data_IF_502380283493
#
_entry.id   IF_502380283493
#
_cell.length_a   1.000
_cell.length_b   1.000
_cell.length_c   1.000
_cell.angle_alpha   90.00
_cell.angle_beta   90.00
_cell.angle_gamma   90.00
#
_symmetry.space_group_name_H-M   'P 1'
#
loop_
_entity.id
_entity.type
_entity.pdbx_description
1 polymer ?
#
# COMPACT_ATOMS: atom_id res chain seq x y z
N UNK A 1 2.52 -24.48 -6.74
CA UNK A 1 3.68 -24.75 -6.95
C UNK A 1 4.36 -23.02 -6.71
N UNK A 2 5.41 -22.97 -6.47
CA UNK A 2 5.74 -21.01 -5.92
C UNK A 2 6.01 -20.62 -7.55
N UNK A 3 5.52 -19.71 -7.82
CA UNK A 3 5.71 -18.88 -8.93
C UNK A 3 7.14 -18.99 -9.71
N UNK A 4 7.27 -19.44 -10.69
CA UNK A 4 8.47 -19.38 -10.89
C UNK A 4 9.68 -18.03 -11.22
N UNK A 5 9.05 -17.04 -10.35
CA UNK A 5 9.76 -15.53 -10.86
C UNK A 5 9.51 -14.73 -9.53
N UNK A 6 9.20 -15.45 -8.37
CA UNK A 6 9.92 -15.42 -6.81
C UNK A 6 11.00 -14.43 -6.66
N UNK A 7 10.85 -13.36 -6.17
CA UNK A 7 11.59 -12.27 -5.83
C UNK A 7 12.94 -12.62 -4.87
N UNK A 8 13.85 -12.76 -5.21
CA UNK A 8 15.29 -13.35 -4.16
C UNK A 8 16.45 -12.49 -3.90
N UNK A 9 15.75 -11.04 -4.45
CA UNK A 9 16.95 -10.30 -3.95
C UNK A 9 16.01 -9.03 -3.72
N UNK A 10 16.46 -7.86 -3.13
CA UNK A 10 15.71 -6.33 -3.19
C UNK A 10 15.47 -5.90 -4.53
N UNK A 11 14.06 -5.54 -4.16
CA UNK A 11 13.58 -4.63 -5.30
C UNK A 11 13.51 -3.12 -4.98
N UNK A 12 13.92 -1.88 -5.37
CA UNK A 12 13.71 -0.72 -4.92
C UNK A 12 13.48 -0.08 -5.62
N UNK A 13 12.76 1.62 -5.94
CA UNK A 13 12.26 2.35 -6.67
C UNK A 13 11.73 3.72 -6.01
N UNK A 14 12.35 4.67 -6.25
CA UNK A 14 12.32 6.04 -5.88
C UNK A 14 11.84 7.01 -6.50
N UNK A 15 10.68 6.20 -7.78
CA UNK A 15 10.16 7.05 -8.52
C UNK A 15 10.84 8.08 -9.46
N UNK A 16 12.31 7.96 -9.21
CA UNK A 16 13.00 9.02 -9.68
C UNK A 16 12.68 9.66 -11.40
N UNK A 17 13.39 10.86 -11.76
CA UNK A 17 13.18 11.43 -13.00
C UNK A 17 13.52 10.10 -13.56
N UNK A 18 12.60 9.63 -14.42
CA UNK A 18 13.25 9.08 -15.85
C UNK A 18 14.25 9.86 -17.07
N UNK A 19 15.00 9.32 -17.45
CA UNK A 19 15.80 10.08 -17.76
C UNK A 19 15.64 11.17 -18.84
N UNK A 20 14.11 11.18 -19.64
CA UNK A 20 13.25 11.33 -20.66
C UNK A 20 12.45 12.57 -19.59
N UNK A 21 12.10 12.91 -18.47
CA UNK A 21 10.65 14.01 -18.44
C UNK A 21 11.82 15.18 -18.85
N UNK A 22 11.53 16.44 -18.95
CA UNK A 22 11.75 17.68 -20.00
C UNK A 22 10.69 18.13 -18.78
N UNK A 23 11.61 19.59 -18.14
CA UNK A 23 11.02 20.53 -17.25
C UNK A 23 9.72 20.84 -17.67
N UNK A 24 8.22 21.14 -17.41
CA UNK A 24 7.17 21.16 -18.13
C UNK A 24 6.37 19.99 -19.16
N UNK A 25 6.72 18.89 -19.18
CA UNK A 25 6.10 17.86 -19.56
C UNK A 25 5.00 17.40 -18.52
N UNK A 26 3.74 17.29 -18.97
CA UNK A 26 3.11 16.73 -18.20
C UNK A 26 3.43 15.38 -17.01
N UNK A 27 2.13 14.82 -16.32
CA UNK A 27 2.50 13.74 -15.56
C UNK A 27 2.97 12.86 -16.07
N UNK A 28 3.95 11.84 -16.13
CA UNK A 28 4.56 10.46 -16.40
C UNK A 28 4.34 9.33 -15.89
N UNK A 29 3.75 8.52 -17.27
CA UNK A 29 3.50 7.42 -17.19
C UNK A 29 4.93 6.23 -15.92
N UNK A 30 3.77 5.59 -14.98
CA UNK A 30 4.44 4.73 -14.67
C UNK A 30 5.46 3.72 -15.26
N UNK A 31 7.07 3.38 -14.82
CA UNK A 31 7.86 2.36 -15.17
C UNK A 31 6.92 1.31 -15.49
N UNK A 32 7.12 0.41 -16.00
CA UNK A 32 6.57 -1.01 -16.84
C UNK A 32 6.55 -1.98 -15.61
N UNK A 33 7.48 -1.90 -14.29
CA UNK A 33 7.64 -2.38 -13.11
C UNK A 33 6.04 -2.36 -12.48
N UNK A 34 4.84 -1.13 -12.77
CA UNK A 34 3.93 -1.18 -12.13
C UNK A 34 3.01 -0.80 -13.27
N UNK A 35 1.93 -1.93 -12.69
CA UNK A 35 0.64 -2.11 -13.86
C UNK A 35 -0.79 -1.93 -12.90
N UNK A 36 -0.77 -0.75 -13.86
CA UNK A 36 -2.37 -0.05 -13.27
C UNK A 36 -3.39 -1.17 -13.70
N UNK A 37 -4.82 -0.82 -12.55
CA UNK A 37 -5.71 -1.81 -12.59
C UNK A 37 -6.87 -0.65 -13.56
N UNK A 38 -6.46 0.61 -13.83
CA UNK A 38 -7.38 1.05 -14.92
C UNK A 38 -6.31 2.43 -15.43
N UNK A 39 -6.42 2.80 -16.64
CA UNK A 39 -5.27 3.93 -17.29
C UNK A 39 -5.62 5.91 -16.08
N UNK A 40 -4.85 6.00 -16.39
CA UNK A 40 -4.98 7.50 -16.07
C UNK A 40 -4.74 7.91 -14.61
N UNK A 41 -5.02 7.08 -13.55
CA UNK A 41 -5.14 7.05 -12.18
C UNK A 41 -3.54 7.75 -12.00
N UNK A 42 -2.87 6.57 -12.25
CA UNK A 42 -1.58 6.56 -11.48
C UNK A 42 -0.17 7.23 -12.46
N UNK A 43 0.67 7.82 -12.28
CA UNK A 43 1.20 8.77 -12.43
C UNK A 43 2.29 9.25 -11.70
N UNK A 44 3.69 9.49 -13.02
CA UNK A 44 4.75 9.97 -11.73
C UNK A 44 4.56 11.91 -11.73
N UNK A 45 4.88 12.03 -10.57
CA UNK A 45 4.68 13.79 -10.32
C UNK A 45 5.70 14.00 -9.15
N UNK A 46 6.77 14.64 -9.66
CA UNK A 46 7.75 15.33 -8.66
C UNK A 46 8.59 14.17 -8.33
N UNK A 47 8.77 13.29 -9.36
CA UNK A 47 9.83 11.96 -8.59
C UNK A 47 8.87 10.73 -7.65
N UNK A 48 7.78 11.42 -7.76
CA UNK A 48 6.82 10.46 -6.52
C UNK A 48 5.86 9.37 -7.71
N UNK A 49 5.36 8.37 -6.94
CA UNK A 49 4.36 8.11 -7.89
C UNK A 49 2.75 8.35 -7.11
N UNK A 50 1.83 9.13 -7.74
CA UNK A 50 0.93 9.56 -7.22
C UNK A 50 -0.54 9.21 -7.72
N UNK A 51 -1.96 9.44 -7.16
CA UNK A 51 -2.83 8.97 -7.64
C UNK A 51 -4.19 9.93 -7.08
N UNK A 52 -4.97 9.60 -7.54
CA UNK A 52 -6.23 10.66 -7.16
C UNK A 52 -7.95 10.48 -7.40
N UNK A 53 -9.03 10.18 -6.75
CA UNK A 53 -9.83 9.55 -7.20
C UNK A 53 -9.85 7.74 -8.18
N UNK A 54 -9.15 7.18 -7.39
CA UNK A 54 -8.97 5.87 -7.63
C UNK A 54 -9.91 4.88 -7.63
N UNK A 55 -10.95 5.02 -6.46
CA UNK A 55 -12.46 4.19 -6.28
C UNK A 55 -11.87 2.65 -5.96
N UNK A 56 -10.56 2.94 -5.67
CA UNK A 56 -9.58 1.28 -5.28
C UNK A 56 -9.51 0.79 -6.96
N UNK A 57 -9.57 1.48 -7.76
CA UNK A 57 -8.41 1.17 -8.39
C UNK A 57 -7.00 1.55 -8.41
N UNK A 58 -6.29 0.25 -7.95
CA UNK A 58 -5.00 0.07 -7.48
C UNK A 58 -4.21 0.41 -8.62
N UNK A 59 -2.85 0.04 -8.22
CA UNK A 59 -1.49 0.01 -8.97
C UNK A 59 -0.74 -1.06 -8.17
N UNK A 60 0.08 -1.94 -9.06
CA UNK A 60 0.76 -3.15 -8.79
C UNK A 60 2.23 -3.56 -9.08
N UNK A 61 3.04 -3.92 -8.08
CA UNK A 61 4.51 -4.29 -8.70
C UNK A 61 4.15 -5.48 -9.38
N UNK A 62 4.99 -5.91 -10.83
CA UNK A 62 4.83 -6.75 -11.36
C UNK A 62 5.29 -8.28 -10.59
N UNK A 63 6.93 -7.48 -9.87
CA UNK A 63 7.22 -8.81 -8.98
C UNK A 63 6.52 -9.43 -8.48
N UNK A 64 7.02 -10.57 -8.27
CA UNK A 64 6.30 -11.98 -7.23
C UNK A 64 7.15 -11.67 -6.52
N UNK A 65 6.25 -11.44 -5.27
CA UNK A 65 6.73 -11.04 -3.81
C UNK A 65 6.83 -12.94 -2.72
N UNK A 66 7.85 -13.20 -2.34
CA UNK A 66 8.16 -14.20 -1.46
C UNK A 66 7.08 -14.65 -0.72
N UNK A 67 7.18 -15.30 0.38
CA UNK A 67 5.98 -15.87 1.78
C UNK A 67 6.34 -14.75 2.64
N UNK A 68 7.33 -14.56 2.81
CA UNK A 68 8.29 -13.68 3.83
C UNK A 68 9.01 -12.58 3.14
N UNK A 69 8.48 -11.15 3.58
CA UNK A 69 9.10 -10.22 3.00
C UNK A 69 8.64 -8.95 4.13
N UNK A 70 9.96 -8.26 3.86
CA UNK A 70 9.72 -6.20 4.46
C UNK A 70 9.14 -5.95 2.63
N UNK A 71 8.10 -5.01 3.35
CA UNK A 71 8.17 -3.92 2.16
C UNK A 71 8.19 -2.62 3.43
N UNK A 72 8.82 -1.44 2.79
CA UNK A 72 9.05 -0.49 3.11
C UNK A 72 8.73 0.63 2.33
N UNK A 73 8.03 1.69 2.35
CA UNK A 73 7.59 2.87 1.72
C UNK A 73 7.19 4.30 1.99
N UNK A 74 7.72 5.15 1.50
CA UNK A 74 7.16 6.51 1.93
C UNK A 74 6.20 6.95 1.39
N UNK A 75 5.06 8.15 2.34
CA UNK A 75 3.65 7.92 1.95
C UNK A 75 3.09 9.28 2.06
N UNK A 76 2.81 10.23 1.37
CA UNK A 76 1.69 11.53 1.59
C UNK A 76 0.35 11.46 1.33
N UNK A 77 -0.70 11.30 2.04
CA UNK A 77 -1.77 12.29 1.79
C UNK A 77 -1.92 14.11 1.44
N UNK A 78 -2.52 14.39 0.59
CA UNK A 78 -2.51 16.17 0.57
C UNK A 78 -3.93 16.28 0.68
N UNK A 79 -4.90 15.90 1.63
CA UNK A 79 -6.13 15.77 1.71
C UNK A 79 -6.07 15.45 3.53
N UNK A 80 -6.93 16.08 4.06
CA UNK A 80 -7.29 15.80 5.78
C UNK A 80 -7.89 14.79 5.70
N UNK A 81 -8.54 13.77 4.77
CA UNK A 81 -9.24 12.46 4.54
C UNK A 81 -8.44 11.42 4.38
N UNK A 82 -7.22 12.07 4.63
CA UNK A 82 -5.84 10.71 4.62
C UNK A 82 -6.18 9.72 3.69
N UNK A 83 -6.24 8.07 4.03
CA UNK A 83 -6.91 7.57 3.32
C UNK A 83 -5.27 6.46 2.32
N UNK A 84 -4.44 6.84 3.45
CA UNK A 84 -2.59 5.92 2.17
C UNK A 84 -2.96 4.51 2.89
N UNK A 85 -3.45 4.00 1.70
CA UNK A 85 -3.27 3.02 1.27
C UNK A 85 -2.91 1.99 0.63
N UNK A 86 -2.17 0.60 0.90
CA UNK A 86 -1.23 0.05 0.42
C UNK A 86 -1.95 -1.76 0.69
N UNK A 87 -1.45 -2.65 -0.85
CA UNK A 87 -2.15 -3.95 -1.02
C UNK A 87 -0.74 -4.71 -0.88
N UNK A 88 -0.76 -5.68 0.08
CA UNK A 88 -0.19 -6.82 0.34
C UNK A 88 -0.70 -7.97 0.10
N UNK A 89 0.45 -8.88 -0.37
CA UNK A 89 0.16 -10.10 -1.20
C UNK A 89 -1.09 -10.76 -1.43
N UNK A 90 -1.37 -9.45 -2.11
CA UNK A 90 -2.71 -9.76 -3.04
C UNK A 90 -2.44 -10.63 -4.71
N UNK A 91 -3.24 -10.93 -5.57
CA UNK A 91 -3.07 -10.81 -7.09
C UNK A 91 -2.48 -10.18 -8.19
N UNK A 92 -1.99 -9.00 -7.78
CA UNK A 92 -1.31 -8.43 -8.74
C UNK A 92 -2.44 -7.62 -9.79
N UNK A 93 -3.38 -7.78 -9.76
CA UNK A 93 -4.37 -6.99 -10.72
C UNK A 93 -6.08 -6.79 -10.15
N UNK A 94 -6.62 -7.41 -8.83
CA UNK A 94 -7.85 -7.00 -8.62
C UNK A 94 -7.91 -5.30 -8.33
N UNK A 95 -8.88 -5.13 -8.39
CA UNK A 95 -9.97 -3.81 -7.66
C UNK A 95 -11.20 -4.04 -7.40
N UNK A 96 -11.78 -2.78 -6.36
CA UNK A 96 -12.91 -2.84 -6.12
C UNK A 96 -13.87 -2.64 -7.02
N UNK A 97 -15.01 -4.02 -6.86
CA UNK A 97 -15.95 -4.41 -8.02
C UNK A 97 -17.49 -3.20 -7.76
N UNK A 98 -17.33 -2.84 -6.49
CA UNK A 98 -17.93 -1.90 -5.71
C UNK A 98 -17.71 -0.87 -5.13
N UNK A 99 -18.82 -0.10 -4.21
CA UNK A 99 -18.23 1.08 -3.48
C UNK A 99 -17.49 0.69 -2.25
N UNK A 100 -17.89 -0.10 -1.99
CA UNK A 100 -16.41 -0.86 -0.15
C UNK A 100 -15.90 -1.85 -1.50
N UNK A 101 -14.44 -1.84 -0.43
CA UNK A 101 -13.57 -2.81 -1.30
C UNK A 101 -13.38 -4.28 -0.65
N UNK A 102 -14.51 -5.12 -0.42
CA UNK A 102 -14.99 -6.43 0.14
C UNK A 102 -14.40 -7.16 -1.13
N UNK A 103 -14.25 -6.98 -1.80
CA UNK A 103 -13.22 -8.43 -2.90
C UNK A 103 -11.90 -8.19 -3.06
N UNK A 104 -11.24 -7.92 -1.93
CA UNK A 104 -10.08 -7.91 -2.43
C UNK A 104 -8.99 -8.98 -2.26
N UNK A 105 -7.74 -9.02 -3.12
CA UNK A 105 -7.09 -10.44 -2.51
C UNK A 105 -6.03 -10.58 -1.56
N UNK A 106 -5.78 -9.10 -0.83
CA UNK A 106 -4.54 -9.21 -0.33
C UNK A 106 -5.14 -8.85 1.01
N UNK A 107 -3.98 -8.43 2.13
CA UNK A 107 -4.18 -7.72 2.86
C UNK A 107 -4.25 -6.34 3.12
N UNK A 108 -5.03 -5.27 3.56
CA UNK A 108 -4.67 -4.29 3.17
C UNK A 108 -4.49 -3.71 4.54
N UNK A 109 -3.40 -2.13 4.42
CA UNK A 109 -3.20 -1.73 5.29
C UNK A 109 -3.67 -0.10 4.96
N UNK A 110 -4.39 0.71 5.79
CA UNK A 110 -5.17 2.04 5.58
C UNK A 110 -4.65 2.73 6.61
N UNK A 111 -4.43 3.73 6.17
CA UNK A 111 -4.01 4.96 7.54
C UNK A 111 -4.65 6.15 7.29
N UNK A 112 -5.45 6.22 8.29
CA UNK A 112 -6.43 7.53 8.05
C UNK A 112 -7.23 7.25 6.81
N UNK A 113 -8.26 5.85 7.01
CA UNK A 113 -9.29 6.01 6.33
C UNK A 113 -10.57 6.40 7.26
N UNK A 114 -11.30 6.36 6.39
CA UNK A 114 -12.99 6.64 6.64
C UNK A 114 -12.78 8.67 6.93
N UNK A 115 -12.74 9.23 6.30
CA UNK A 115 -12.41 10.60 6.82
C UNK A 115 -11.25 10.70 7.85
N UNK A 116 -10.48 10.23 7.59
CA UNK A 116 -9.40 9.88 8.49
C UNK A 116 -9.73 9.77 10.48
N UNK A 117 -10.60 8.47 10.34
CA UNK A 117 -11.23 8.04 11.39
C UNK A 117 -10.52 6.66 11.75
N UNK A 118 -10.18 5.91 11.27
CA UNK A 118 -9.66 4.52 11.43
C UNK A 118 -7.86 4.51 10.81
N UNK A 119 -7.42 3.80 11.03
CA UNK A 119 -6.04 2.80 11.02
C UNK A 119 -6.45 1.79 11.05
N UNK A 120 -6.29 0.74 9.96
CA UNK A 120 -7.01 -0.63 9.62
C UNK A 120 -6.17 -1.09 8.88
N UNK A 121 -6.12 -2.55 9.59
CA UNK A 121 -5.08 -4.15 8.70
C UNK A 121 -6.51 -4.79 8.59
N UNK A 122 -6.67 -5.09 7.86
CA UNK A 122 -7.48 -6.01 7.22
C UNK A 122 -7.10 -6.97 6.37
N UNK A 123 -8.18 -7.98 6.36
CA UNK A 123 -7.80 -8.93 5.26
C UNK A 123 -8.91 -9.29 4.45
N UNK A 124 -8.87 -9.71 2.90
CA UNK A 124 -9.54 -9.57 1.73
C UNK A 124 -10.94 -8.39 1.74
N UNK A 125 -11.49 -7.94 3.15
CA UNK A 125 -12.51 -7.26 3.18
C UNK A 125 -12.10 -6.12 3.87
N UNK A 126 -12.09 -4.91 4.05
CA UNK A 126 -11.70 -3.41 4.21
C UNK A 126 -12.82 -3.15 5.54
N UNK A 127 -14.29 -3.96 5.28
CA UNK A 127 -15.06 -4.04 6.11
C UNK A 127 -15.06 -4.93 7.21
N UNK A 128 -14.33 -6.02 6.99
CA UNK A 128 -14.56 -7.42 7.77
C UNK A 128 -14.10 -7.55 9.42
N UNK A 129 -15.02 -8.80 9.61
CA UNK A 129 -15.43 -8.55 11.26
C UNK A 129 -13.92 -8.77 11.91
N UNK A 130 -12.93 -9.38 11.19
CA UNK A 130 -11.67 -10.05 11.47
C UNK A 130 -10.91 -8.67 11.60
N UNK A 131 -10.82 -7.70 10.82
CA UNK A 131 -10.02 -6.74 10.91
C UNK A 131 -9.51 -6.06 12.11
N UNK A 132 -8.06 -5.78 12.27
CA UNK A 132 -7.97 -5.04 13.31
C UNK A 132 -7.96 -3.35 12.88
N UNK A 133 -7.95 -2.86 14.04
CA UNK A 133 -8.18 -1.16 13.73
C UNK A 133 -7.72 -0.38 14.92
N UNK A 134 -7.37 1.14 14.83
CA UNK A 134 -6.85 1.85 15.65
C UNK A 134 -8.25 3.17 15.28
N UNK A 135 -9.04 3.40 15.96
CA UNK A 135 -9.53 4.99 16.50
C UNK A 135 -8.60 6.10 16.43
N UNK A 136 -8.63 6.76 15.66
CA UNK A 136 -8.18 8.33 15.15
C UNK A 136 -8.24 9.04 16.26
N UNK A 137 -7.52 9.80 17.87
CA UNK A 137 -7.79 10.85 18.08
C UNK A 137 -6.84 11.61 18.44
N UNK A 138 -7.33 12.60 17.75
CA UNK A 138 -6.15 14.01 17.38
C UNK A 138 -5.38 14.65 18.92
N UNK A 139 -6.30 14.04 20.02
CA UNK A 139 -6.23 14.46 21.47
C UNK A 139 -5.34 13.41 22.41
N UNK A 140 -5.11 12.35 21.50
CA UNK A 140 -4.65 10.97 22.21
C UNK A 140 -3.08 11.69 22.76
N UNK A 141 -2.02 11.14 23.48
CA UNK A 141 -0.76 11.03 23.63
C UNK A 141 0.11 9.99 22.78
N UNK A 142 -0.72 9.26 22.46
CA UNK A 142 -0.26 8.07 21.44
C UNK A 142 -0.27 8.17 20.17
N UNK A 143 1.02 8.07 19.55
CA UNK A 143 1.62 8.42 17.89
C UNK A 143 0.51 7.39 17.51
N UNK A 144 0.03 6.34 17.91
CA UNK A 144 -0.67 5.88 16.67
C UNK A 144 -1.99 5.90 16.36
N UNK A 145 -2.35 7.01 17.49
CA UNK A 145 -3.67 7.49 17.75
C UNK A 145 -3.95 8.89 16.56
N UNK A 146 -3.15 9.64 16.27
CA UNK A 146 -2.77 10.30 15.39
C UNK A 146 -3.33 10.27 14.12
N UNK A 147 -4.37 11.48 13.62
CA UNK A 147 -4.74 11.17 12.40
C UNK A 147 -3.03 11.85 11.31
N UNK A 148 -3.30 11.18 9.84
CA UNK A 148 -2.70 11.61 9.02
C UNK A 148 -3.02 13.11 8.71
N UNK A 149 -1.77 13.60 8.67
CA UNK A 149 -1.91 15.35 8.22
C UNK A 149 -1.14 15.79 6.60
N UNK A 150 -2.30 16.30 5.87
CA UNK A 150 -1.62 16.90 4.73
C UNK A 150 -0.77 17.12 4.44
N UNK A 151 0.13 16.44 3.45
CA UNK A 151 1.56 17.28 3.02
C UNK A 151 2.86 16.30 4.12
N UNK A 152 2.45 16.00 5.53
CA UNK A 152 3.37 15.05 6.05
C UNK A 152 3.84 13.56 5.14
N UNK A 153 4.61 13.56 5.14
CA UNK A 153 5.46 12.32 4.90
C UNK A 153 5.28 11.21 5.68
N UNK A 154 5.00 10.28 5.94
CA UNK A 154 4.60 9.32 6.67
C UNK A 154 5.85 7.68 6.07
N UNK A 155 6.67 7.10 7.08
CA UNK A 155 7.33 6.12 6.36
C UNK A 155 6.51 4.92 6.90
N UNK A 156 6.42 4.00 5.89
CA UNK A 156 5.56 2.64 6.16
C UNK A 156 6.62 1.50 6.03
N UNK A 157 6.17 0.75 7.27
CA UNK A 157 7.02 -0.48 6.91
C UNK A 157 5.79 -1.82 7.62
N UNK A 158 5.73 -2.85 6.25
CA UNK A 158 5.30 -4.12 7.07
C UNK A 158 6.13 -5.16 6.58
N UNK A 159 6.42 -6.21 7.73
CA UNK A 159 6.74 -7.68 7.88
C UNK A 159 5.94 -8.76 7.52
N UNK A 160 6.34 -10.09 7.12
CA UNK A 160 5.87 -11.30 7.88
C UNK A 160 7.21 -12.06 7.83
N UNK A 161 7.61 -12.83 8.54
CA UNK A 161 8.99 -13.59 8.86
C UNK A 161 8.16 -14.62 9.29
N UNK A 162 7.41 -15.13 9.32
CA UNK A 162 6.73 -16.67 9.88
C UNK A 162 5.44 -17.12 9.47
N UNK A 163 5.35 -16.62 7.57
CA UNK A 163 4.44 -17.04 6.84
C UNK A 163 3.39 -16.55 7.47
N UNK A 164 2.40 -15.97 8.08
CA UNK A 164 1.26 -15.74 8.51
C UNK A 164 0.63 -14.80 9.61
N UNK A 165 2.13 -14.04 10.15
CA UNK A 165 1.86 -12.85 10.77
C UNK A 165 2.41 -11.93 10.37
N UNK A 166 1.47 -10.69 9.67
CA UNK A 166 1.59 -9.51 9.91
C UNK A 166 1.78 -8.66 9.98
N UNK A 167 3.27 -7.35 10.26
CA UNK A 167 3.33 -6.38 11.20
C UNK A 167 3.15 -5.15 10.61
N UNK A 168 3.03 -4.10 11.00
CA UNK A 168 2.69 -2.99 10.42
C UNK A 168 3.22 -1.85 11.48
N UNK A 169 3.93 -0.78 10.79
CA UNK A 169 4.73 0.46 11.35
C UNK A 169 4.80 1.18 11.01
N UNK A 170 4.30 2.75 11.00
CA UNK A 170 4.53 4.27 10.52
C UNK A 170 5.38 5.08 11.58
N UNK A 171 6.59 5.43 11.05
CA UNK A 171 7.60 6.35 11.41
C UNK A 171 8.30 5.21 12.58
N UNK A 172 8.20 3.88 12.83
CA UNK A 172 8.88 3.21 13.49
C UNK A 172 7.60 2.98 14.85
N UNK A 173 7.04 3.31 14.85
CA UNK A 173 5.84 2.98 15.88
C UNK A 173 4.55 1.41 15.39
N UNK A 174 4.71 0.35 16.14
CA UNK A 174 4.29 -0.59 15.38
C UNK A 174 2.35 -0.32 16.29
N UNK A 175 1.65 -0.11 14.32
CA UNK A 175 0.78 0.27 14.60
C UNK A 175 -0.42 -1.08 14.88
N UNK A 176 -0.15 -1.98 14.28
CA UNK A 176 -0.98 -3.38 14.40
C UNK A 176 -0.27 -4.40 13.82
N UNK A 177 -0.92 -5.50 14.63
CA UNK A 177 -0.43 -7.34 13.92
C UNK A 177 -1.07 -7.91 14.21
N UNK A 178 -1.41 -8.62 12.82
CA UNK A 178 -2.23 -9.43 12.42
C UNK A 178 -1.92 -10.58 12.29
N UNK A 179 -1.92 -11.95 13.19
CA UNK A 179 -1.91 -13.26 12.82
C UNK A 179 -2.98 -14.35 12.46
N UNK A 180 -2.98 -14.59 10.94
CA UNK A 180 -3.59 -15.00 9.77
C UNK A 180 -3.62 -16.41 10.53
N UNK A 181 -4.83 -17.16 10.91
CA UNK A 181 -5.10 -18.62 10.58
C UNK A 181 -4.44 -19.35 9.39
N UNK A 182 -5.47 -18.88 7.93
CA UNK A 182 -5.68 -18.77 6.90
C UNK A 182 -4.98 -17.97 6.27
N UNK A 183 -3.10 -18.21 6.40
CA UNK A 183 -2.63 -17.18 5.74
C UNK A 183 -2.77 -17.12 4.12
N UNK A 184 -2.63 -16.02 3.54
CA UNK A 184 -2.99 -15.40 2.06
C UNK A 184 -1.44 -16.07 1.24
N UNK A 185 -1.14 -16.98 0.80
CA UNK A 185 0.22 -17.47 0.08
C UNK A 185 0.07 -18.08 -1.40
N UNK A 186 1.30 -18.02 -1.81
CA UNK A 186 1.30 -18.88 -3.19
C UNK A 186 0.40 -17.96 -4.34
N UNK A 187 0.40 -18.48 -5.42
CA UNK A 187 -0.10 -17.70 -6.26
C UNK A 187 -1.23 -17.24 -6.09
N UNK A 188 -1.89 -15.55 -6.71
CA UNK A 188 -2.94 -14.96 -6.38
C UNK A 188 -2.49 -14.29 -5.05
N UNK A 189 -1.49 -14.76 -4.27
CA UNK A 189 -1.66 -14.07 -2.98
C UNK A 189 -0.08 -13.62 -2.62
N UNK A 190 1.06 -13.14 -4.19
CA UNK A 190 1.70 -13.00 -3.99
C UNK A 190 2.52 -11.66 -4.90
N UNK A 191 1.58 -10.29 -4.81
CA UNK A 191 2.22 -9.10 -5.29
C UNK A 191 1.34 -8.52 -4.16
N UNK A 192 2.18 -6.92 -4.22
CA UNK A 192 2.43 -5.58 -3.77
C UNK A 192 1.63 -4.71 -4.77
N UNK A 193 0.89 -3.66 -4.13
CA UNK A 193 0.49 -2.80 -4.69
C UNK A 193 0.20 -1.54 -4.17
N UNK A 194 -0.01 -0.48 -4.39
CA UNK A 194 -0.87 0.76 -3.66
C UNK A 194 -2.16 1.06 -4.42
N UNK A 195 -3.15 1.48 -3.56
CA UNK A 195 -4.41 1.76 -3.43
C UNK A 195 -5.12 3.04 -2.73
N UNK A 196 -5.84 3.66 -3.16
CA UNK A 196 -6.72 5.02 -3.10
C UNK A 196 -8.14 5.09 -2.99
N UNK A 197 -9.12 5.56 -2.24
CA UNK A 197 -10.49 5.73 -2.65
C UNK A 197 -10.49 6.92 -3.74
N UNK A 198 -10.17 8.13 -2.77
CA UNK A 198 -10.71 9.56 -3.31
C UNK A 198 -10.09 10.85 -3.07
N UNK A 199 -8.70 10.75 -2.56
CA UNK A 199 -7.59 11.65 -1.99
C UNK A 199 -6.64 11.27 -3.18
N UNK A 200 -5.64 12.67 -3.34
CA UNK A 200 -4.37 12.83 -3.67
C UNK A 200 -3.39 12.11 -2.69
N UNK A 201 -3.11 10.95 -3.44
CA UNK A 201 -2.23 10.36 -2.38
C UNK A 201 -0.75 10.30 -3.04
N UNK A 202 0.53 10.01 -2.50
CA UNK A 202 2.17 10.14 -3.65
C UNK A 202 2.62 9.04 -2.82
N UNK A 203 3.07 8.42 -3.24
CA UNK A 203 4.24 7.16 -3.05
C UNK A 203 5.93 7.33 -3.27
N UNK A 204 6.77 6.91 -2.67
CA UNK A 204 7.82 7.34 -2.98
C UNK A 204 8.80 6.39 -2.57
N UNK A 205 10.18 5.88 -2.40
CA UNK A 205 11.30 4.97 -1.91
C UNK A 205 10.88 3.98 -1.28
N UNK A 206 10.16 3.28 -2.26
CA UNK A 206 9.59 1.98 -1.90
C UNK A 206 11.00 0.94 -2.10
N UNK A 207 11.03 -0.28 -1.16
CA UNK A 207 11.92 -0.80 -0.79
C UNK A 207 10.93 -2.22 -0.61
N UNK A 208 11.28 -3.47 -1.39
CA UNK A 208 10.94 -5.01 -1.05
C UNK A 208 11.73 -5.73 -0.93
N UNK A 209 12.28 -6.61 0.83
CA UNK A 209 13.04 -7.15 0.74
C UNK A 209 12.46 -8.72 1.40
N UNK A 210 13.17 -9.74 0.69
CA UNK A 210 12.98 -10.80 0.56
C UNK A 210 13.69 -11.47 2.50
N UNK A 211 12.50 -11.78 2.51
CA UNK A 211 13.30 -12.31 3.91
C UNK A 211 12.94 -13.91 4.57
N UNK A 212 13.70 -14.62 4.92
CA UNK A 212 14.13 -16.06 5.19
C UNK A 212 12.83 -16.63 5.56
#
# INVERSE_FOLDING_TARGET
>A
MPSPDVMKSPFEDDFGPTAAATPGDGPVEPSSEWIPTAPGIWHIEGGQLCGEHAKNHGIWLKRTLPTNARIEFDAASQSPDGDLKAELWGDGRSYATALSYTNATSYLTIFGGWHNKFHVLARINEHGTDRKEITVDPKSDDPREKPVVPGQIYHFKVERTDGKTLRWWIDGNEMLTFADPAPLTGVGHDHFGFNDWDVKVCFDNVRVTPLP
#
